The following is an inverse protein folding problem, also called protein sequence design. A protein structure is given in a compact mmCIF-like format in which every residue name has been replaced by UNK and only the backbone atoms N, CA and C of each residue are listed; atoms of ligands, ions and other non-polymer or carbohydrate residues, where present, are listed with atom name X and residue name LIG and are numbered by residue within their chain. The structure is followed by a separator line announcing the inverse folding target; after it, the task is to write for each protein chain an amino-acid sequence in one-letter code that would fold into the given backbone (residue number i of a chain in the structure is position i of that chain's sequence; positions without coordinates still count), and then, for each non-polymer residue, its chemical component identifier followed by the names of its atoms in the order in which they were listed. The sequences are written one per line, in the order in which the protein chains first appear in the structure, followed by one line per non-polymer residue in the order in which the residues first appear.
data_IF_460285381779
#
_entry.id   IF_460285381779
#
_cell.length_a   1.000
_cell.length_b   1.000
_cell.length_c   1.000
_cell.angle_alpha   90.00
_cell.angle_beta   90.00
_cell.angle_gamma   90.00
#
_symmetry.space_group_name_H-M   'P 1'
#
loop_
_entity.id
_entity.type
_entity.pdbx_description
1 polymer ?
#
# COMPACT_ATOMS: atom_id res chain seq x y z
N UNK A 1 -6.35 2.54 7.56
CA UNK A 1 -6.61 2.19 8.96
C UNK A 1 -6.79 0.73 8.50
N UNK A 2 -8.02 -0.05 8.33
CA UNK A 2 -8.13 -1.69 7.94
C UNK A 2 -7.20 -2.03 7.05
N UNK A 3 -6.62 -2.01 6.18
CA UNK A 3 -5.57 -2.18 5.44
C UNK A 3 -4.84 -2.91 5.50
N UNK A 4 -4.16 -2.02 6.63
CA UNK A 4 -2.62 -2.00 7.35
C UNK A 4 -2.82 -3.24 8.54
N UNK A 5 -3.56 -2.85 9.37
CA UNK A 5 -3.66 -3.98 9.94
C UNK A 5 -4.32 -5.19 9.52
N UNK A 6 -5.17 -5.44 8.17
CA UNK A 6 -5.14 -6.76 7.99
C UNK A 6 -3.82 -7.78 7.39
N UNK A 7 -2.55 -6.43 6.98
CA UNK A 7 -1.53 -6.69 6.28
C UNK A 7 -0.91 -7.35 7.75
N UNK A 8 -0.37 -6.54 8.70
CA UNK A 8 -0.03 -7.25 9.68
C UNK A 8 -0.31 -8.51 10.00
N UNK A 9 -1.36 -8.97 10.18
CA UNK A 9 -1.78 -10.54 10.34
C UNK A 9 -1.37 -11.48 9.32
N UNK A 10 -1.39 -10.66 8.34
CA UNK A 10 -1.05 -11.51 6.95
C UNK A 10 0.56 -12.04 6.98
N UNK A 11 1.90 -11.10 7.56
CA UNK A 11 2.59 -11.01 8.10
C UNK A 11 3.26 -11.24 9.11
N UNK A 12 2.40 -12.04 9.89
CA UNK A 12 2.71 -12.59 11.23
C UNK A 12 3.24 -12.17 12.62
N UNK A 13 2.62 -10.41 12.44
CA UNK A 13 2.91 -9.28 13.42
C UNK A 13 1.10 -9.42 14.15
N UNK A 14 1.10 -9.13 15.75
CA UNK A 14 0.46 -8.90 16.29
C UNK A 14 0.52 -7.22 16.22
N UNK A 15 -0.20 -5.91 15.76
CA UNK A 15 -0.18 -4.76 15.91
C UNK A 15 -0.85 -4.46 17.36
N UNK A 16 -0.44 -4.27 18.08
CA UNK A 16 -0.74 -3.72 19.78
C UNK A 16 -1.17 -2.13 19.41
N UNK A 17 -2.94 -2.69 19.43
CA UNK A 17 -3.71 -1.14 18.40
C UNK A 17 -4.15 -0.58 19.72
N UNK A 18 -2.67 0.07 20.43
CA UNK A 18 -2.97 1.28 21.57
C UNK A 18 -2.30 2.71 21.11
N UNK A 19 -2.14 2.82 19.77
CA UNK A 19 -1.62 3.86 19.25
C UNK A 19 -2.15 4.56 18.70
N UNK A 20 -2.16 5.99 19.01
CA UNK A 20 -2.61 7.09 18.79
C UNK A 20 -2.53 7.47 17.42
N UNK A 21 -3.49 6.51 16.65
CA UNK A 21 -3.43 7.05 15.06
C UNK A 21 -4.70 8.37 14.85
N UNK A 22 -3.65 9.10 14.81
CA UNK A 22 -4.75 10.22 14.14
C UNK A 22 -5.43 10.05 12.28
N UNK A 23 -6.43 9.78 12.19
CA UNK A 23 -6.41 9.38 10.62
C UNK A 23 -6.56 10.61 9.95
N UNK A 24 -6.59 11.98 10.73
CA UNK A 24 -6.34 13.40 10.14
C UNK A 24 -5.19 12.96 9.31
N UNK A 25 -4.07 13.14 10.29
CA UNK A 25 -2.70 13.04 9.67
C UNK A 25 -2.59 12.03 8.59
N UNK A 26 -1.98 12.75 7.66
CA UNK A 26 -0.83 11.65 6.70
C UNK A 26 0.56 10.73 7.35
N UNK A 27 0.95 10.99 8.01
CA UNK A 27 2.22 10.59 9.27
C UNK A 27 1.48 9.86 10.22
N UNK A 28 1.73 8.45 10.14
CA UNK A 28 1.01 7.22 10.86
C UNK A 28 2.66 6.51 11.61
N UNK A 29 2.91 6.62 12.83
CA UNK A 29 3.80 6.17 14.06
C UNK A 29 3.15 4.48 14.51
N UNK A 30 3.44 3.59 13.96
CA UNK A 30 3.43 2.32 13.98
C UNK A 30 4.61 1.43 14.93
N UNK A 31 4.42 0.64 15.81
CA UNK A 31 5.58 -0.18 16.03
C UNK A 31 5.40 -1.29 15.33
N UNK A 32 6.70 -1.42 14.70
CA UNK A 32 6.48 -2.99 14.32
C UNK A 32 7.67 -3.68 14.83
N UNK A 33 7.77 -4.92 15.21
CA UNK A 33 8.66 -5.53 15.85
C UNK A 33 10.33 -6.43 14.91
N UNK A 34 9.77 -6.16 13.52
CA UNK A 34 10.91 -5.95 12.29
C UNK A 34 11.03 -5.56 11.45
N UNK A 35 12.01 -4.80 10.55
CA UNK A 35 12.17 -4.41 9.03
C UNK A 35 11.23 -5.46 7.94
N UNK A 36 11.84 -6.88 8.06
CA UNK A 36 11.08 -7.35 7.44
C UNK A 36 9.54 -7.89 7.16
N UNK A 37 9.01 -7.40 8.55
CA UNK A 37 7.69 -7.18 8.42
C UNK A 37 7.10 -5.99 7.88
N UNK A 38 8.00 -4.95 7.70
CA UNK A 38 7.65 -3.49 7.22
C UNK A 38 7.85 -3.44 5.62
N UNK A 39 8.59 -4.23 5.29
CA UNK A 39 8.78 -4.55 4.11
C UNK A 39 7.74 -5.37 3.69
N UNK A 40 7.28 -6.62 3.86
CA UNK A 40 6.23 -7.27 3.82
C UNK A 40 5.03 -6.73 3.60
N UNK A 41 4.74 -5.57 4.52
CA UNK A 41 3.64 -4.53 4.71
C UNK A 41 3.62 -3.63 3.26
N UNK A 42 4.91 -3.36 3.00
CA UNK A 42 4.99 -2.01 1.48
C UNK A 42 4.87 -3.23 0.53
N UNK A 43 5.58 -4.24 0.43
CA UNK A 43 4.91 -4.85 -1.12
C UNK A 43 3.65 -5.29 -1.13
N UNK A 44 2.78 -4.83 -0.75
CA UNK A 44 1.55 -5.35 -0.91
C UNK A 44 0.09 -4.25 -0.44
N UNK A 45 0.61 -2.87 0.05
CA UNK A 45 -0.15 -2.16 0.72
C UNK A 45 -0.25 -1.04 -0.51
N UNK A 46 -1.70 -0.81 -1.16
CA UNK A 46 -1.49 0.52 -1.95
C UNK A 46 -2.17 1.73 -1.39
N UNK A 47 -2.35 1.67 -0.11
CA UNK A 47 -2.63 2.27 0.60
C UNK A 47 -1.24 3.70 0.93
N UNK A 48 -0.14 3.37 1.45
CA UNK A 48 0.73 3.28 2.37
C UNK A 48 2.18 3.89 0.54
N UNK A 49 2.70 5.35 0.95
CA UNK A 49 3.58 5.49 0.08
C UNK A 49 5.02 4.64 0.55
N UNK A 50 5.73 5.28 1.40
CA UNK A 50 6.50 4.39 1.40
C UNK A 50 6.25 4.35 3.67
N UNK A 51 7.59 3.19 3.92
CA UNK A 51 8.00 3.29 5.28
C UNK A 51 9.26 3.50 5.42
N UNK A 52 9.38 3.99 6.76
CA UNK A 52 10.47 4.24 7.26
C UNK A 52 10.94 3.80 8.55
N UNK A 53 12.19 3.76 8.79
CA UNK A 53 12.87 3.51 10.24
C UNK A 53 13.16 4.87 11.15
N UNK A 54 11.82 5.52 12.25
CA UNK A 54 12.24 6.60 12.49
C UNK A 54 13.29 6.29 13.31
N UNK A 55 14.09 7.83 13.63
CA UNK A 55 15.29 7.83 14.32
C UNK A 55 14.76 8.43 15.52
N UNK A 56 13.97 9.95 15.23
CA UNK A 56 14.00 10.98 16.05
C UNK A 56 12.43 11.64 15.44
N UNK A 57 11.90 12.24 16.22
CA UNK A 57 11.08 12.85 16.28
C UNK A 57 11.01 14.13 17.07
N UNK A 58 10.14 15.66 16.67
CA UNK A 58 10.03 17.08 17.52
C UNK A 58 8.47 17.73 17.12
N UNK A 59 8.39 18.73 17.76
CA UNK A 59 7.61 19.48 17.20
C UNK A 59 8.17 21.20 17.17
N UNK A 60 9.66 20.89 17.36
CA UNK A 60 10.69 21.71 17.14
C UNK A 60 11.77 21.37 16.51
N UNK A 61 12.88 21.78 16.42
CA UNK A 61 14.34 21.63 15.75
C UNK A 61 14.90 20.94 17.36
N UNK A 62 15.02 21.95 18.43
CA UNK A 62 15.55 21.29 19.66
C UNK A 62 15.03 20.00 19.85
N UNK A 63 13.80 19.88 19.72
CA UNK A 63 12.93 18.68 20.10
C UNK A 63 13.53 17.71 19.69
N UNK A 64 13.67 17.46 18.11
CA UNK A 64 14.33 16.40 17.18
C UNK A 64 15.70 16.35 17.38
N UNK A 65 16.22 17.38 17.76
CA UNK A 65 18.06 17.25 17.76
C UNK A 65 18.41 16.38 19.27
N UNK A 66 17.29 16.62 20.49
CA UNK A 66 17.46 15.65 21.31
C UNK A 66 16.88 14.36 21.13
N UNK A 67 16.08 14.43 20.73
CA UNK A 67 15.12 13.25 20.42
C UNK A 67 16.39 11.64 19.35
N UNK A 68 16.56 12.56 18.56
CA UNK A 68 17.97 12.02 17.59
C UNK A 68 19.18 11.68 18.49
N UNK A 69 19.54 12.78 19.59
CA UNK A 69 21.04 12.05 20.49
C UNK A 69 20.40 11.21 21.09
N UNK A 70 19.29 10.59 21.59
CA UNK A 70 18.95 9.81 22.50
C UNK A 70 18.33 8.56 21.82
N UNK A 71 18.31 8.68 20.48
CA UNK A 71 18.50 7.06 19.71
C UNK A 71 19.76 6.51 19.63
N UNK A 72 19.43 5.06 20.29
CA UNK A 72 20.63 4.10 20.33
C UNK A 72 21.71 3.67 18.88
N UNK A 73 22.36 4.31 19.27
CA UNK A 73 23.79 4.52 18.38
C UNK A 73 24.62 3.14 18.10
N UNK A 74 24.23 2.06 17.89
CA UNK A 74 24.20 1.07 17.76
C UNK A 74 23.37 0.69 16.31
N UNK A 75 22.05 1.09 16.59
CA UNK A 75 20.98 0.51 15.29
C UNK A 75 21.32 2.34 14.03
N UNK A 76 21.88 3.09 14.65
CA UNK A 76 23.11 4.32 13.45
C UNK A 76 23.81 3.53 13.04
N UNK A 77 24.58 3.22 13.53
CA UNK A 77 25.89 3.20 12.97
C UNK A 77 25.95 2.22 11.89
N UNK A 78 25.53 1.19 11.51
CA UNK A 78 25.19 0.13 10.45
C UNK A 78 24.96 1.08 9.01
N UNK A 79 25.04 2.28 9.29
CA UNK A 79 23.74 2.72 7.88
C UNK A 79 24.66 4.61 7.81
N UNK A 80 25.86 4.73 8.86
CA UNK A 80 26.38 5.69 8.81
C UNK A 80 28.07 5.75 8.52
N UNK A 81 28.59 4.29 8.30
CA UNK A 81 29.92 3.71 7.96
C UNK A 81 30.30 4.93 6.86
N UNK A 82 31.74 4.86 6.91
CA UNK A 82 32.58 5.29 5.65
C UNK A 82 32.27 5.08 3.88
N UNK A 83 32.66 3.15 4.68
CA UNK A 83 32.27 2.63 3.05
C UNK A 83 30.86 2.87 2.49
N UNK A 84 29.82 3.47 3.26
CA UNK A 84 28.61 3.42 3.04
C UNK A 84 28.57 4.86 2.27
N UNK A 85 27.72 4.76 0.80
CA UNK A 85 26.84 5.79 0.62
C UNK A 85 25.78 6.30 1.10
N UNK A 86 25.25 7.67 1.62
CA UNK A 86 23.71 8.01 1.65
C UNK A 86 23.11 9.20 0.78
N UNK A 87 22.23 9.45 1.41
CA UNK A 87 21.68 10.54 0.41
C UNK A 87 20.33 11.28 1.52
N UNK A 88 20.01 12.29 1.73
CA UNK A 88 19.12 12.95 2.61
C UNK A 88 18.29 13.96 1.73
N UNK A 89 17.11 13.57 2.14
CA UNK A 89 15.89 13.79 1.33
C UNK A 89 14.64 14.79 2.20
N UNK A 90 14.64 15.72 1.87
CA UNK A 90 13.51 16.96 2.91
C UNK A 90 12.71 16.93 2.13
N UNK A 91 11.39 16.66 2.69
CA UNK A 91 10.13 16.51 1.97
C UNK A 91 9.18 17.68 3.44
N UNK A 92 8.26 18.21 2.70
CA UNK A 92 7.25 18.96 3.27
C UNK A 92 5.98 18.77 2.75
N UNK A 93 4.91 18.20 3.56
CA UNK A 93 3.76 18.13 3.63
C UNK A 93 3.14 19.16 3.25
N UNK A 94 2.46 19.66 2.50
CA UNK A 94 1.03 20.92 2.33
C UNK A 94 2.10 22.07 2.15
N UNK A 95 3.48 22.33 1.62
CA UNK A 95 4.46 23.27 1.80
C UNK A 95 5.57 22.86 0.57
N UNK A 96 5.45 23.52 -0.28
CA UNK A 96 6.83 23.86 -1.47
C UNK A 96 7.64 24.55 -0.90
N UNK A 97 8.92 23.52 -0.49
CA UNK A 97 10.24 24.27 -0.43
C UNK A 97 11.16 24.32 -1.18
N UNK A 98 11.71 25.45 -1.36
CA UNK A 98 12.88 26.41 -2.27
C UNK A 98 13.94 25.42 -1.70
N UNK A 99 14.95 25.31 -3.39
CA UNK A 99 15.98 24.44 -2.82
C UNK A 99 16.71 25.01 -1.31
N UNK A 100 17.22 26.18 -1.41
CA UNK A 100 18.27 26.89 -0.61
C UNK A 100 17.52 26.46 0.67
N UNK A 101 16.62 26.80 1.03
CA UNK A 101 15.69 26.22 2.55
C UNK A 101 15.66 24.69 2.94
N UNK A 102 15.69 23.87 1.31
CA UNK A 102 16.11 21.91 1.89
C UNK A 102 17.57 21.80 2.00
N UNK A 103 19.11 22.78 1.45
CA UNK A 103 20.37 22.77 1.83
C UNK A 103 20.06 22.75 3.69
N UNK A 104 19.49 24.16 3.81
CA UNK A 104 19.65 25.04 5.12
C UNK A 104 19.68 23.73 6.07
N UNK A 105 18.26 22.80 5.99
CA UNK A 105 17.76 22.01 6.92
C UNK A 105 18.66 20.64 6.94
N UNK A 106 18.89 20.79 5.68
CA UNK A 106 20.37 19.40 5.40
C UNK A 106 21.50 19.76 6.59
N UNK A 107 21.98 21.19 6.36
CA UNK A 107 22.86 21.55 7.19
C UNK A 107 22.71 21.47 8.89
N UNK A 108 21.47 21.66 8.91
CA UNK A 108 21.04 21.54 10.63
C UNK A 108 21.17 20.43 10.62
N UNK A 109 21.72 19.13 10.65
CA UNK A 109 21.40 18.10 10.73
C UNK A 109 22.66 17.46 10.53
N UNK A 110 24.35 18.48 10.34
CA UNK A 110 25.30 18.03 10.51
C UNK A 110 25.87 17.26 11.72
N UNK A 111 25.38 17.55 12.81
CA UNK A 111 25.45 17.25 14.07
C UNK A 111 25.38 15.36 14.13
N UNK A 112 24.51 14.58 13.19
CA UNK A 112 24.90 13.59 13.53
C UNK A 112 25.88 12.68 12.73
N UNK A 113 26.33 11.70 13.19
CA UNK A 113 27.70 11.14 12.57
C UNK A 113 27.67 10.17 11.28
N UNK A 114 27.47 11.11 10.25
CA UNK A 114 27.61 10.60 9.04
C UNK A 114 28.95 10.49 8.50
N UNK A 115 29.26 9.48 8.18
CA UNK A 115 30.72 9.01 7.81
C UNK A 115 31.25 8.30 6.53
N UNK A 116 29.93 7.89 6.13
CA UNK A 116 29.95 7.90 4.26
C UNK A 116 29.93 9.26 3.40
N UNK A 117 30.13 8.72 2.16
CA UNK A 117 29.77 9.43 1.50
C UNK A 117 28.64 9.89 0.79
N UNK A 118 28.31 10.85 0.28
CA UNK A 118 27.48 11.22 -0.12
C UNK A 118 27.19 11.33 -1.91
N UNK A 119 25.95 10.83 -1.91
CA UNK A 119 25.44 9.91 -3.33
C UNK A 119 24.03 10.37 -3.91
N UNK A 120 24.40 11.53 -4.95
CA UNK A 120 22.87 11.81 -4.94
C UNK A 120 21.70 11.02 -5.94
N UNK A 121 22.67 9.92 -6.55
CA UNK A 121 22.23 9.11 -7.98
C UNK A 121 21.49 7.85 -7.55
N UNK A 122 22.79 7.16 -6.72
CA UNK A 122 22.54 5.81 -6.60
C UNK A 122 22.83 5.24 -5.00
N UNK A 123 22.32 5.80 -3.84
CA UNK A 123 22.64 5.97 -2.67
C UNK A 123 22.53 4.58 -2.05
N UNK A 124 23.51 3.91 -1.24
CA UNK A 124 23.07 2.79 -0.53
C UNK A 124 21.98 3.22 0.73
N UNK A 125 22.11 4.30 1.02
CA UNK A 125 21.37 4.40 2.39
C UNK A 125 20.62 5.58 1.86
N UNK A 126 19.04 6.17 2.17
CA UNK A 126 18.42 6.47 2.01
C UNK A 126 17.77 7.44 2.97
N UNK A 127 17.78 8.77 3.59
CA UNK A 127 17.49 9.24 4.88
C UNK A 127 16.35 10.32 4.76
N UNK A 128 15.24 10.74 5.31
CA UNK A 128 14.31 12.00 4.98
C UNK A 128 14.11 12.35 6.19
N UNK A 129 14.02 13.80 6.23
CA UNK A 129 13.75 14.77 7.10
C UNK A 129 12.19 15.17 6.36
N UNK A 130 11.18 14.79 7.50
CA UNK A 130 9.60 14.77 6.77
C UNK A 130 9.11 16.24 7.66
N UNK A 131 8.27 16.89 7.34
CA UNK A 131 7.95 18.11 7.68
C UNK A 131 6.01 17.87 7.43
N UNK A 132 5.18 18.00 8.66
CA UNK A 132 4.11 17.78 8.54
C UNK A 132 3.30 19.27 8.72
N UNK A 133 2.96 19.70 7.63
CA UNK A 133 2.03 21.32 7.81
C UNK A 133 0.87 21.20 8.19
N UNK A 134 0.39 20.04 8.57
CA UNK A 134 -1.77 19.61 8.87
C UNK A 134 -1.95 19.62 7.45
N UNK A 135 -3.46 19.35 7.30
CA UNK A 135 -4.33 18.76 5.80
C UNK A 135 -5.03 20.03 5.61
N UNK A 136 -4.78 21.02 5.79
CA UNK A 136 -5.59 22.23 5.24
C UNK A 136 -4.73 22.60 4.37
N UNK A 137 -4.65 23.02 3.11
CA UNK A 137 -3.77 23.70 2.00
C UNK A 137 -4.18 25.34 2.09
N UNK A 138 -5.16 25.80 2.46
CA UNK A 138 -5.20 26.95 2.84
C UNK A 138 -4.85 27.78 3.43
N UNK A 139 -4.74 26.97 4.76
CA UNK A 139 -4.34 27.90 6.04
C UNK A 139 -3.02 27.01 6.03
N UNK A 140 -1.82 26.88 5.52
CA UNK A 140 -0.65 26.28 5.70
C UNK A 140 -0.03 27.43 6.52
N UNK A 141 0.26 26.67 7.74
CA UNK A 141 1.18 27.45 8.83
C UNK A 141 2.23 27.81 8.63
N UNK A 142 3.52 28.90 9.29
CA UNK A 142 4.59 28.85 8.89
C UNK A 142 5.51 27.84 9.52
N UNK A 143 5.23 27.51 10.70
CA UNK A 143 6.16 26.30 11.04
C UNK A 143 5.32 25.07 10.70
N UNK A 144 6.23 23.98 10.79
CA UNK A 144 5.42 22.40 10.76
C UNK A 144 5.09 22.30 12.09
N UNK A 145 3.86 21.42 12.52
CA UNK A 145 3.40 20.88 13.59
C UNK A 145 4.34 19.93 13.94
N UNK A 146 4.98 18.65 13.26
CA UNK A 146 5.63 17.78 13.20
C UNK A 146 6.76 17.69 12.26
N UNK A 147 8.40 17.65 13.42
CA UNK A 147 9.24 17.23 12.39
C UNK A 147 9.83 15.49 12.27
N UNK A 148 10.20 15.07 11.50
CA UNK A 148 10.56 13.44 11.81
C UNK A 148 11.58 13.15 10.82
N UNK A 149 12.44 12.34 11.26
CA UNK A 149 13.43 12.36 10.92
C UNK A 149 13.91 10.66 11.17
N UNK A 150 14.17 9.77 9.68
CA UNK A 150 14.22 8.29 9.91
C UNK A 150 15.10 8.12 8.68
N UNK A 151 15.48 6.69 8.56
CA UNK A 151 15.97 6.06 7.15
C UNK A 151 14.56 5.62 6.22
N UNK A 152 14.98 5.41 5.22
CA UNK A 152 13.59 5.15 3.86
C UNK A 152 14.43 3.14 4.03
N UNK A 153 13.05 2.33 3.98
CA UNK A 153 13.18 1.34 3.69
C UNK A 153 12.73 0.72 3.03
N UNK A 154 11.35 0.91 2.11
CA UNK A 154 10.53 0.40 1.00
C UNK A 154 9.67 1.61 0.53
N UNK A 155 9.11 1.13 -0.46
CA UNK A 155 7.77 2.30 -1.15
C UNK A 155 6.88 1.39 -1.23
N UNK A 156 5.20 1.90 -1.08
CA UNK A 156 4.44 0.89 -1.26
C UNK A 156 4.08 0.63 -2.78
N UNK A 157 2.79 -0.62 -3.08
CA UNK A 157 2.40 -1.00 -4.38
C UNK A 157 1.61 0.05 -5.07
N UNK A 158 1.39 1.36 -4.97
CA UNK A 158 0.67 2.37 -5.72
C UNK A 158 0.35 1.98 -7.68
N UNK A 159 1.61 1.80 -7.75
CA UNK A 159 1.58 1.64 -9.26
C UNK A 159 0.81 0.94 -9.87
N UNK A 160 0.54 -0.29 -8.85
CA UNK A 160 -0.64 -1.27 -9.44
C UNK A 160 -1.52 -0.67 -9.71
N UNK A 161 -1.94 0.49 -8.74
CA UNK A 161 -3.58 1.12 -9.37
C UNK A 161 -3.71 1.71 -10.85
N UNK A 162 -2.90 2.54 -11.13
CA UNK A 162 -2.64 2.99 -12.81
C UNK A 162 -2.59 1.81 -13.68
N UNK A 163 -1.17 0.55 -13.37
CA UNK A 163 -1.34 -0.95 -14.13
C UNK A 163 -2.16 -1.80 -14.35
N UNK A 164 -3.38 -1.47 -13.20
CA UNK A 164 -4.23 -2.38 -13.29
C UNK A 164 -6.04 -1.48 -13.16
N UNK A 165 -5.82 -0.26 -14.32
CA UNK A 165 -6.69 0.13 -13.82
C UNK A 165 -7.57 -0.15 -15.21
N UNK A 166 -8.85 0.35 -14.79
CA UNK A 166 -9.80 -0.05 -15.71
C UNK A 166 -10.10 0.19 -17.25
N UNK A 167 -9.42 1.40 -17.72
CA UNK A 167 -8.98 1.89 -18.78
C UNK A 167 -8.46 1.12 -19.38
N UNK A 168 -6.90 0.53 -19.04
CA UNK A 168 -6.13 -0.18 -19.48
C UNK A 168 -6.48 -2.14 -19.85
N UNK A 169 -7.66 -2.58 -19.10
CA UNK A 169 -7.89 -3.43 -19.18
C UNK A 169 -8.56 -4.13 -20.34
N UNK A 170 -8.67 -5.17 -21.14
CA UNK A 170 -9.15 -5.82 -21.78
C UNK A 170 -10.70 -6.05 -21.86
N UNK A 171 -11.00 -6.76 -20.91
CA UNK A 171 -12.41 -6.99 -20.50
C UNK A 171 -13.12 -5.96 -19.76
N UNK A 172 -13.73 -5.12 -19.57
CA UNK A 172 -14.54 -4.18 -19.36
C UNK A 172 -16.33 -4.12 -18.69
N UNK A 173 -16.53 -3.63 -18.02
CA UNK A 173 -18.15 -3.35 -17.36
C UNK A 173 -18.43 -2.17 -17.09
N UNK A 174 -19.71 -1.82 -17.27
CA UNK A 174 -20.42 -0.78 -16.51
C UNK A 174 -20.26 -1.11 -14.46
N UNK A 175 -19.94 -2.28 -14.79
CA UNK A 175 -19.91 -2.33 -12.75
C UNK A 175 -18.28 -3.28 -12.23
N UNK A 176 -17.51 -2.55 -13.26
CA UNK A 176 -15.93 -3.03 -12.81
C UNK A 176 -15.69 -2.54 -11.65
N UNK A 177 -14.99 -3.23 -10.62
CA UNK A 177 -14.28 -2.43 -9.71
C UNK A 177 -13.14 -2.11 -9.92
N UNK A 178 -12.90 -0.58 -9.20
CA UNK A 178 -11.98 -0.06 -9.03
C UNK A 178 -10.69 -0.63 -9.28
N UNK A 179 -9.45 -0.35 -9.26
CA UNK A 179 -8.32 -1.43 -8.97
C UNK A 179 -7.71 -1.34 -7.81
N UNK A 180 -7.72 -0.11 -7.18
CA UNK A 180 -7.72 0.23 -5.91
C UNK A 180 -7.60 0.09 -4.70
N UNK A 181 -9.43 -0.40 -4.91
CA UNK A 181 -10.49 -0.93 -3.98
C UNK A 181 -10.73 -2.36 -3.85
N UNK A 182 -10.13 -3.02 -5.35
CA UNK A 182 -9.92 -4.76 -5.42
C UNK A 182 -8.39 -4.61 -4.52
N UNK A 183 -7.68 -4.49 -4.29
CA UNK A 183 -6.12 -4.72 -3.71
C UNK A 183 -6.48 -4.54 -2.78
N UNK A 184 -6.80 -3.59 -1.98
CA UNK A 184 -7.97 -3.09 -0.46
C UNK A 184 -8.79 -4.54 -0.16
N UNK A 185 -9.23 -4.47 -1.10
CA UNK A 185 -10.40 -5.72 -0.67
C UNK A 185 -9.76 -6.94 -0.70
N UNK A 186 -8.60 -7.48 -1.72
CA UNK A 186 -7.80 -8.70 -1.48
C UNK A 186 -6.36 -8.64 -0.16
N UNK A 187 -6.36 -7.41 0.29
CA UNK A 187 -6.05 -7.66 1.56
C UNK A 187 -6.36 -7.48 2.66
N UNK A 188 -7.27 -7.05 3.05
CA UNK A 188 -8.66 -7.57 3.97
C UNK A 188 -9.00 -8.36 3.86
N UNK A 189 -9.44 -9.36 3.06
CA UNK A 189 -9.54 -10.78 2.81
C UNK A 189 -8.22 -11.69 3.01
N UNK A 190 -7.26 -10.79 3.36
CA UNK A 190 -6.32 -11.70 3.61
C UNK A 190 -5.42 -12.43 2.79
N UNK A 191 -5.55 -12.64 1.07
CA UNK A 191 -5.13 -13.46 0.50
C UNK A 191 -3.88 -13.94 0.55
N UNK A 192 -3.86 -15.09 0.38
CA UNK A 192 -2.47 -15.60 0.34
C UNK A 192 -1.71 -16.56 -1.10
N UNK A 193 -0.36 -16.61 -1.08
CA UNK A 193 -0.34 -17.33 -2.46
C UNK A 193 -0.91 -18.70 -1.86
N UNK A 194 -1.78 -19.77 -3.24
CA UNK A 194 -2.32 -21.00 -3.15
C UNK A 194 -3.09 -21.18 -2.65
N UNK A 195 -3.80 -20.28 -1.78
CA UNK A 195 -5.39 -19.86 -1.63
C UNK A 195 -6.52 -19.91 -2.70
N UNK A 196 -7.27 -20.76 -2.19
CA UNK A 196 -8.41 -20.54 -3.37
C UNK A 196 -9.57 -19.55 -2.98
N UNK A 197 -9.81 -18.74 -3.64
CA UNK A 197 -10.43 -17.78 -3.42
C UNK A 197 -12.08 -17.21 -4.85
N UNK A 198 -12.60 -17.33 -3.90
CA UNK A 198 -14.40 -17.04 -4.82
C UNK A 198 -14.88 -16.04 -4.60
N UNK A 199 -15.61 -15.49 -5.63
CA UNK A 199 -16.70 -14.48 -5.74
C UNK A 199 -17.96 -14.73 -6.69
N UNK A 200 -18.98 -14.75 -6.14
CA UNK A 200 -20.49 -14.98 -6.19
C UNK A 200 -20.99 -13.87 -7.12
N UNK A 201 -20.23 -13.02 -7.06
CA UNK A 201 -20.81 -11.65 -8.15
C UNK A 201 -19.48 -11.48 -8.98
N UNK A 202 -18.86 -12.12 -9.75
CA UNK A 202 -17.51 -12.35 -10.19
C UNK A 202 -17.39 -10.66 -11.34
N UNK A 203 -18.70 -10.71 -11.90
CA UNK A 203 -19.05 -9.79 -13.42
C UNK A 203 -17.97 -9.71 -14.32
N UNK A 204 -16.79 -8.82 -13.95
CA UNK A 204 -15.69 -8.68 -15.31
C UNK A 204 -14.25 -9.20 -14.18
N UNK A 205 -14.91 -9.86 -13.01
CA UNK A 205 -13.29 -10.30 -12.78
C UNK A 205 -12.02 -9.19 -12.06
N UNK A 206 -12.54 -8.26 -11.34
CA UNK A 206 -12.17 -7.15 -10.81
C UNK A 206 -11.27 -7.79 -10.04
N UNK A 207 -12.24 -8.27 -8.74
CA UNK A 207 -11.33 -8.78 -7.59
C UNK A 207 -10.90 -10.16 -7.58
N UNK A 208 -11.03 -10.91 -8.95
CA UNK A 208 -10.32 -12.03 -9.14
C UNK A 208 -8.74 -11.58 -9.56
N UNK A 209 -8.61 -11.06 -10.15
CA UNK A 209 -7.48 -10.06 -10.95
C UNK A 209 -6.68 -9.88 -9.75
N UNK A 210 -7.02 -9.04 -9.06
CA UNK A 210 -6.30 -8.67 -7.18
C UNK A 210 -6.00 -9.77 -6.58
N UNK A 211 -6.60 -10.72 -6.70
CA UNK A 211 -6.16 -12.10 -6.01
C UNK A 211 -5.12 -12.57 -6.09
N UNK A 212 -5.46 -12.93 -7.54
CA UNK A 212 -4.66 -13.58 -8.35
C UNK A 212 -3.23 -13.18 -8.42
N UNK A 213 -3.17 -11.59 -8.57
CA UNK A 213 -1.58 -11.07 -8.28
C UNK A 213 -0.95 -11.16 -7.03
N UNK A 214 -1.91 -11.83 -5.58
CA UNK A 214 -1.21 -11.73 -4.97
C UNK A 214 -1.02 -13.70 -4.66
N UNK A 215 -1.35 -14.48 -5.86
CA UNK A 215 -0.85 -15.46 -6.19
C UNK A 215 -2.37 -16.74 -5.38
N UNK A 216 -3.42 -16.08 -5.50
CA UNK A 216 -4.66 -17.02 -5.32
C UNK A 216 -4.72 -17.60 -6.88
N UNK A 217 -4.92 -18.75 -6.25
CA UNK A 217 -6.43 -19.68 -7.28
C UNK A 217 -7.43 -18.90 -6.95
N UNK A 218 -8.12 -18.59 -8.28
CA UNK A 218 -9.74 -17.37 -8.24
C UNK A 218 -10.59 -18.28 -9.27
N UNK A 219 -11.97 -18.37 -8.52
CA UNK A 219 -13.02 -19.06 -9.23
C UNK A 219 -14.30 -17.65 -8.86
N UNK A 220 -15.24 -17.82 -10.16
CA UNK A 220 -16.41 -17.02 -9.15
C UNK A 220 -18.01 -17.52 -9.88
N UNK A 221 -18.90 -16.96 -9.67
CA UNK A 221 -20.04 -17.32 -10.87
C UNK A 221 -20.46 -15.65 -10.58
N UNK A 222 -21.47 -15.77 -11.93
CA UNK A 222 -22.17 -14.30 -12.06
C UNK A 222 -23.86 -15.04 -12.51
N UNK A 223 -24.28 -14.86 -12.01
CA UNK A 223 -26.26 -14.96 -13.15
C UNK A 223 -25.83 -14.60 -14.45
N UNK A 224 -25.38 -13.45 -15.11
CA UNK A 224 -25.92 -13.31 -16.48
C UNK A 224 -24.14 -13.97 -16.97
N UNK A 225 -24.89 -15.00 -18.04
CA UNK A 225 -24.26 -15.86 -18.99
C UNK A 225 -23.41 -15.17 -19.95
N UNK A 226 -23.84 -13.62 -20.51
CA UNK A 226 -23.24 -12.94 -21.71
C UNK A 226 -21.84 -12.36 -20.77
N UNK A 227 -22.18 -11.69 -19.47
CA UNK A 227 -21.01 -11.16 -19.19
C UNK A 227 -19.76 -12.23 -18.62
N UNK A 228 -20.29 -13.33 -17.87
CA UNK A 228 -19.09 -14.08 -17.56
C UNK A 228 -18.39 -14.86 -19.03
N UNK A 229 -18.99 -15.00 -20.32
CA UNK A 229 -18.13 -15.46 -21.05
C UNK A 229 -18.41 -14.28 -22.41
N UNK A 230 -18.14 -12.64 -21.98
CA UNK A 230 -17.74 -11.96 -22.51
C UNK A 230 -18.45 -11.66 -24.10
N UNK A 231 -20.01 -12.41 -24.02
CA UNK A 231 -20.60 -11.60 -25.10
C UNK A 231 -21.56 -10.60 -25.37
N UNK A 232 -21.99 -10.19 -26.31
CA UNK A 232 -23.24 -8.67 -26.17
C UNK A 232 -22.04 -7.92 -26.44
N UNK A 233 -22.74 -6.71 -26.12
CA UNK A 233 -22.58 -5.25 -26.95
C UNK A 233 -21.30 -5.29 -25.38
N UNK A 234 -20.21 -4.45 -26.11
CA UNK A 234 -18.98 -3.85 -25.23
C UNK A 234 -19.14 -2.62 -24.65
N UNK A 235 -19.11 -2.28 -23.36
CA UNK A 235 -18.89 -1.26 -22.56
C UNK A 235 -18.20 0.14 -23.40
N UNK A 236 -17.31 0.04 -24.23
CA UNK A 236 -16.20 0.57 -24.68
C UNK A 236 -17.44 1.89 -26.02
N UNK A 237 -17.20 2.84 -25.56
CA UNK A 237 -18.11 3.82 -26.77
C UNK A 237 -17.72 3.66 -28.04
N UNK A 238 -16.15 3.39 -28.83
CA UNK A 238 -16.30 2.91 -29.98
C UNK A 238 -16.11 1.61 -29.88
N UNK A 239 -17.06 0.53 -29.67
CA UNK A 239 -17.12 -0.58 -29.37
C UNK A 239 -18.29 -1.08 -29.63
N UNK A 240 -19.17 -1.36 -30.97
CA UNK A 240 -20.66 -2.40 -30.96
C UNK A 240 -20.66 -3.51 -30.19
N UNK A 241 -19.65 -4.53 -30.50
CA UNK A 241 -19.50 -5.59 -29.70
C UNK A 241 -18.63 -6.31 -29.20
N UNK A 242 -18.26 -7.04 -28.29
CA UNK A 242 -16.75 -7.63 -27.57
C UNK A 242 -16.37 -8.42 -28.63
N UNK A 243 -15.16 -8.47 -28.45
CA UNK A 243 -14.02 -9.19 -29.40
C UNK A 243 -14.12 -10.78 -28.70
N UNK A 244 -13.52 -11.45 -29.48
CA UNK A 244 -13.62 -12.94 -29.56
C UNK A 244 -13.06 -13.51 -28.17
N UNK A 245 -12.04 -12.86 -27.64
CA UNK A 245 -11.25 -12.98 -26.33
C UNK A 245 -11.01 -11.86 -25.69
N UNK A 246 -12.80 -11.17 -25.56
CA UNK A 246 -12.60 -10.22 -24.72
C UNK A 246 -13.37 -10.46 -23.06
N UNK A 247 -13.24 -11.94 -21.98
CA UNK A 247 -13.39 -12.41 -20.71
C UNK A 247 -12.41 -12.07 -19.87
N UNK A 248 -13.17 -12.87 -18.82
CA UNK A 248 -12.51 -12.85 -17.28
C UNK A 248 -11.11 -13.58 -17.81
N UNK A 249 -10.82 -14.41 -17.99
CA UNK A 249 -9.58 -15.25 -18.49
C UNK A 249 -8.84 -14.38 -19.24
N UNK A 250 -9.26 -13.53 -20.21
CA UNK A 250 -8.11 -12.64 -20.99
C UNK A 250 -7.95 -11.69 -19.93
N UNK A 251 -8.37 -11.15 -18.98
CA UNK A 251 -7.94 -10.13 -17.98
C UNK A 251 -6.78 -10.87 -16.94
N UNK A 252 -6.94 -12.07 -16.75
CA UNK A 252 -5.70 -12.67 -15.72
C UNK A 252 -4.66 -12.97 -16.74
N UNK A 253 -5.00 -13.20 -17.99
CA UNK A 253 -3.93 -13.18 -19.48
C UNK A 253 -3.06 -12.10 -19.59
N UNK A 254 -3.53 -11.33 -19.60
CA UNK A 254 -3.21 -9.83 -19.88
C UNK A 254 -2.03 -9.55 -18.87
N UNK A 255 -1.94 -9.75 -17.64
CA UNK A 255 -1.48 -9.63 -16.53
C UNK A 255 -0.36 -10.90 -16.26
N UNK A 256 -0.43 -11.74 -17.14
CA UNK A 256 0.61 -13.07 -16.58
C UNK A 256 -0.02 -14.16 -15.78
N UNK A 257 -1.25 -13.80 -15.27
CA UNK A 257 -1.96 -14.53 -14.12
C UNK A 257 -3.06 -15.45 -14.87
N UNK A 258 -3.06 -16.02 -15.84
CA UNK A 258 -3.73 -16.91 -16.40
C UNK A 258 -3.62 -18.74 -15.64
N UNK A 259 -2.74 -18.58 -14.99
CA UNK A 259 -2.42 -19.95 -14.22
C UNK A 259 -2.86 -19.91 -12.89
N UNK A 260 -3.29 -18.67 -12.67
CA UNK A 260 -4.61 -18.91 -11.27
C UNK A 260 -5.65 -18.92 -11.42
N UNK A 261 -5.97 -19.18 -12.89
CA UNK A 261 -7.69 -19.05 -13.05
C UNK A 261 -8.02 -20.24 -12.87
N UNK A 262 -8.88 -20.92 -11.87
CA UNK A 262 -9.53 -22.08 -12.36
C UNK A 262 -11.16 -22.04 -12.90
N UNK A 263 -11.96 -20.70 -12.51
CA UNK A 263 -13.25 -20.87 -13.75
C UNK A 263 -13.82 -20.39 -13.35
N UNK A 264 -15.30 -19.76 -13.97
CA UNK A 264 -16.03 -18.89 -13.43
C UNK A 264 -17.22 -19.22 -13.96
N UNK A 265 -18.22 -19.38 -13.26
CA UNK A 265 -19.58 -20.60 -13.67
C UNK A 265 -20.98 -19.50 -13.73
N UNK A 266 -22.10 -19.88 -14.47
CA UNK A 266 -23.12 -19.19 -14.38
C UNK A 266 -24.06 -19.73 -13.08
N UNK A 267 -24.33 -19.33 -12.26
CA UNK A 267 -24.81 -19.25 -10.91
C UNK A 267 -25.27 -18.38 -10.66
N UNK A 268 -26.98 -18.18 -9.92
CA UNK A 268 -27.27 -17.10 -9.07
C UNK A 268 -26.74 -17.82 -7.73
N UNK A 269 -26.41 -16.87 -6.71
CA UNK A 269 -25.51 -16.68 -5.72
C UNK A 269 -26.23 -16.84 -4.21
N UNK A 270 -27.68 -17.00 -4.77
CA UNK A 270 -28.82 -17.53 -4.03
C UNK A 270 -29.25 -19.03 -3.78
N UNK A 271 -28.48 -19.99 -4.65
CA UNK A 271 -28.75 -21.25 -4.32
C UNK A 271 -27.77 -21.59 -4.37
N UNK A 272 -27.86 -23.17 -3.66
CA UNK A 272 -26.46 -23.77 -2.90
C UNK A 272 -26.09 -24.55 -4.01
N UNK A 273 -25.68 -24.24 -4.69
CA UNK A 273 -24.63 -24.98 -5.60
C UNK A 273 -22.80 -25.70 -4.84
N UNK A 274 -22.38 -25.29 -4.12
CA UNK A 274 -22.06 -25.52 -2.98
C UNK A 274 -22.29 -26.85 -2.02
N UNK A 275 -20.79 -27.38 -1.84
CA UNK A 275 -21.22 -29.17 -0.87
C UNK A 275 -20.90 -27.86 0.61
N UNK A 276 -21.25 -28.50 1.70
CA UNK A 276 -21.34 -27.77 2.87
C UNK A 276 -20.22 -28.03 3.76
N UNK A 277 -19.03 -27.83 2.78
CA UNK A 277 -17.32 -28.01 3.72
C UNK A 277 -16.90 -26.50 3.67
N UNK A 278 -15.62 -26.46 3.92
CA UNK A 278 -14.89 -25.85 4.06
C UNK A 278 -14.02 -25.42 2.32
N UNK A 279 -15.23 -25.15 1.38
CA UNK A 279 -14.04 -25.62 0.41
C UNK A 279 -12.95 -23.94 -0.27
N UNK A 280 -13.45 -22.63 0.30
CA UNK A 280 -12.28 -21.52 -0.41
C UNK A 280 -11.95 -21.14 1.18
N UNK A 281 -10.80 -20.71 0.80
CA UNK A 281 -9.66 -19.63 1.79
C UNK A 281 -10.06 -18.35 1.92
N UNK A 282 -10.94 -18.15 1.06
CA UNK A 282 -11.42 -16.29 1.06
C UNK A 282 -12.62 -16.36 -0.03
N UNK A 283 -13.79 -15.78 0.27
CA UNK A 283 -15.01 -14.87 -0.32
C UNK A 283 -15.07 -13.29 -0.39
N UNK A 284 -14.59 -12.70 -1.12
CA UNK A 284 -14.62 -11.81 -1.75
C UNK A 284 -15.90 -11.16 -2.37
N UNK A 285 -16.40 -10.05 -2.42
CA UNK A 285 -17.19 -9.80 -4.07
C UNK A 285 -17.61 -7.96 -3.21
N UNK A 286 -17.82 -7.51 -4.09
CA UNK A 286 -18.50 -6.50 -4.46
C UNK A 286 -19.93 -6.17 -4.86
N UNK A 287 -21.05 -6.88 -4.13
CA UNK A 287 -22.41 -7.25 -4.32
C UNK A 287 -23.21 -5.43 -4.86
N UNK A 288 -23.64 -5.29 -5.99
CA UNK A 288 -24.05 -4.46 -6.84
C UNK A 288 -24.98 -3.69 -5.62
N UNK A 289 -24.33 -2.30 -5.00
CA UNK A 289 -25.17 -1.57 -4.71
C UNK A 289 -25.05 -0.15 -5.16
N UNK A 290 -26.15 0.65 -5.82
CA UNK A 290 -26.42 2.04 -6.22
C UNK A 290 -25.72 2.84 -5.17
N UNK A 291 -24.52 3.03 -5.35
CA UNK A 291 -23.72 4.02 -4.57
C UNK A 291 -22.47 4.44 -5.74
N UNK A 292 -22.44 5.83 -6.04
CA UNK A 292 -21.62 6.24 -6.73
C UNK A 292 -20.14 6.04 -5.60
N UNK A 293 -19.48 5.05 -5.47
CA UNK A 293 -18.23 5.61 -4.17
C UNK A 293 -17.64 6.87 -4.81
N UNK A 294 -17.55 8.06 -3.79
CA UNK A 294 -16.55 8.81 -3.69
C UNK A 294 -14.74 8.12 -3.82
N UNK A 295 -14.17 9.54 -4.60
CA UNK A 295 -13.00 9.24 -4.61
C UNK A 295 -11.97 8.81 -3.56
N UNK A 296 -11.59 8.04 -3.02
CA UNK A 296 -10.63 7.54 -1.50
C UNK A 296 -9.75 8.49 -1.99
N UNK A 297 -10.01 10.01 -1.54
CA UNK A 297 -8.37 10.57 -0.99
C UNK A 297 -7.41 9.67 -0.77
N UNK A 298 -6.24 9.59 -1.47
CA UNK A 298 -5.31 8.71 -0.92
C UNK A 298 -4.84 9.39 0.07
N UNK A 299 -5.17 8.50 1.07
CA UNK A 299 -4.42 8.95 2.20
C UNK A 299 -2.92 8.62 1.72
N UNK A 300 -2.44 9.60 1.73
CA UNK A 300 -0.35 9.73 1.87
C UNK A 300 -0.23 9.32 3.81
N UNK A 301 -0.23 7.83 3.16
CA UNK A 301 0.15 7.27 4.45
C UNK A 301 1.66 7.42 4.20
N UNK A 302 2.13 8.41 5.02
CA UNK A 302 3.49 8.78 5.67
C UNK A 302 3.58 7.29 6.84
N UNK A 303 3.43 6.17 6.18
CA UNK A 303 3.35 5.35 7.18
C UNK A 303 5.21 5.13 7.38
N UNK A 304 5.61 6.30 8.23
CA UNK A 304 6.70 6.36 8.88
C UNK A 304 6.62 5.16 10.26
N UNK A 305 6.43 3.69 10.00
CA UNK A 305 6.63 2.83 11.34
C UNK A 305 7.85 3.15 11.81
N UNK A 306 7.79 3.30 12.96
CA UNK A 306 9.05 4.23 14.05
C UNK A 306 9.32 2.70 14.56
N UNK A 307 10.30 2.28 14.57
CA UNK A 307 11.39 0.81 15.11
C UNK A 307 11.52 1.12 16.03
N UNK A 308 10.96 0.89 17.12
CA UNK A 308 11.15 0.78 18.21
C UNK A 308 11.26 -1.26 18.92
N UNK A 309 12.26 -1.15 18.61
CA UNK A 309 13.00 -2.92 18.75
C UNK A 309 12.66 -2.63 20.18
N UNK A 310 11.84 -4.09 21.26
CA UNK A 310 12.33 -3.65 22.09
C UNK A 310 13.43 -3.25 23.17
N UNK A 311 13.83 -2.89 24.39
CA UNK A 311 14.53 -2.33 25.26
C UNK A 311 14.93 -4.01 25.26
N UNK A 312 16.61 -4.47 25.37
CA UNK A 312 17.67 -5.44 25.69
C UNK A 312 16.97 -5.37 26.81
N UNK A 313 16.50 -6.57 27.28
CA UNK A 313 16.10 -7.20 29.07
C UNK A 313 17.60 -7.39 29.36
N UNK A 314 18.38 -6.86 30.46
CA UNK A 314 19.70 -7.40 31.35
C UNK A 314 19.26 -9.09 31.50
N UNK A 315 20.20 -9.98 31.31
CA UNK A 315 19.96 -11.18 31.56
C UNK A 315 19.64 -11.69 33.25
#
# INVERSE_FOLDING_TARGET
GGEITSLFSVCGGQLRCEENINEKSPFWVLNIPSEDIAKGIMRRTVCAKSIFELWGQGRTWKELHTSLKNYPTERMNPYLQRDSTYKINVYAFNKTLTHNKRIQKIDDLEFLPFKGKVNLKSPEHVFWLLEDYGTDPNNTPEKPFVLYFGRWLADGQRELIDSYSVKKRHFIGNTSMDACLSFIMANHAQVRPNNLVFDPFVGTGSLLVACAHFGAYVCGTDIDFNTIHGRGKASRKNQKWRGPDENIRANLRQYGLEKFYIDVFVSDASKKIWRKEKLFDAIITDRKFRLKSGIVQPCIILLQCVFQRPPLHPP
#
